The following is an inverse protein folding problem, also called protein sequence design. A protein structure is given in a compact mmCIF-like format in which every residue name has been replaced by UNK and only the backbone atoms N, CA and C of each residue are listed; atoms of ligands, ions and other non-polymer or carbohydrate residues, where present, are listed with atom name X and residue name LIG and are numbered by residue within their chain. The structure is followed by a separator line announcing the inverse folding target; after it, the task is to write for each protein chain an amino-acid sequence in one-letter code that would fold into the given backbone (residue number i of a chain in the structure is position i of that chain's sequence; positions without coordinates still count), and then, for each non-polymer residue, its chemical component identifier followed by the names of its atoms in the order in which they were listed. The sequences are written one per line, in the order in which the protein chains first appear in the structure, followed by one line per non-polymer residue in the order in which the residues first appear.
data_IF_134147151757
#
_entry.id   IF_134147151757
#
_cell.length_a   1.000
_cell.length_b   1.000
_cell.length_c   1.000
_cell.angle_alpha   90.00
_cell.angle_beta   90.00
_cell.angle_gamma   90.00
#
_symmetry.space_group_name_H-M   'P 1'
#
loop_
_entity.id
_entity.type
_entity.pdbx_description
1 polymer ?
#
# COMPACT_ATOMS: atom_id res chain seq x y z
N UNK A 1 -1.57 -5.33 -16.75
CA UNK A 1 -1.24 -6.34 -17.22
C UNK A 1 -1.67 -7.75 -16.21
N UNK A 2 -2.15 -7.25 -14.91
CA UNK A 2 -3.14 -8.64 -14.54
C UNK A 2 -4.43 -9.24 -15.22
N UNK A 3 -5.00 -7.80 -15.68
CA UNK A 3 -6.21 -8.29 -16.19
C UNK A 3 -5.52 -8.87 -18.06
N UNK A 4 -4.93 -8.66 -18.64
CA UNK A 4 -4.51 -9.50 -19.82
C UNK A 4 -3.95 -10.28 -19.33
N UNK A 5 -3.42 -11.29 -17.78
CA UNK A 5 -3.30 -12.04 -17.38
C UNK A 5 -4.65 -13.36 -17.45
N UNK A 6 -5.74 -12.49 -17.61
CA UNK A 6 -7.00 -13.39 -17.29
C UNK A 6 -7.31 -13.12 -15.79
N UNK A 7 -7.04 -12.51 -14.98
CA UNK A 7 -7.73 -11.94 -13.85
C UNK A 7 -8.29 -10.84 -14.02
N UNK A 8 -9.65 -11.37 -13.20
CA UNK A 8 -10.50 -10.08 -12.53
C UNK A 8 -9.94 -9.43 -11.18
N UNK A 9 -9.85 -7.86 -11.52
CA UNK A 9 -8.89 -7.53 -10.90
C UNK A 9 -10.18 -5.81 -10.36
N UNK A 10 -9.94 -5.90 -8.94
CA UNK A 10 -10.47 -4.38 -8.42
C UNK A 10 -9.77 -3.68 -7.77
N UNK A 11 -9.44 -2.53 -8.15
CA UNK A 11 -8.39 -1.65 -6.69
C UNK A 11 -8.85 -0.77 -5.99
N UNK A 12 -7.82 -0.52 -4.76
CA UNK A 12 -8.67 0.85 -4.05
C UNK A 12 -7.08 1.33 -3.76
N UNK A 13 -7.36 2.72 -3.55
CA UNK A 13 -6.14 2.97 -2.92
C UNK A 13 -5.05 2.43 -1.44
N UNK A 14 -3.51 2.50 -1.43
CA UNK A 14 -2.92 2.54 0.19
C UNK A 14 -2.75 3.50 0.62
N UNK A 15 -3.19 4.73 -0.24
CA UNK A 15 -2.75 6.10 0.46
C UNK A 15 -3.72 7.40 0.13
N UNK A 16 -4.09 7.96 1.14
CA UNK A 16 -5.62 9.09 0.34
C UNK A 16 -5.09 9.90 -0.05
N UNK A 17 -3.67 10.19 -0.59
CA UNK A 17 -2.99 11.16 -1.72
C UNK A 17 -2.25 11.11 -3.05
N UNK A 18 -2.32 9.52 -2.37
CA UNK A 18 -1.58 9.41 -4.04
C UNK A 18 -2.19 8.70 -5.18
N UNK A 19 -3.30 8.34 -5.48
CA UNK A 19 -4.18 8.40 -6.56
C UNK A 19 -3.72 9.38 -7.47
N UNK A 20 -3.83 8.91 -8.66
CA UNK A 20 -3.81 10.21 -10.08
C UNK A 20 -5.08 9.45 -10.41
N UNK A 21 -6.27 10.71 -10.45
CA UNK A 21 -7.35 10.58 -10.91
C UNK A 21 -7.26 10.23 -12.46
N UNK A 22 -7.08 10.64 -13.03
CA UNK A 22 -6.60 10.74 -14.75
C UNK A 22 -6.11 9.37 -15.14
N UNK A 23 -5.55 8.86 -14.17
CA UNK A 23 -4.73 7.54 -14.52
C UNK A 23 -6.23 6.21 -13.84
N UNK A 24 -6.97 6.50 -12.60
CA UNK A 24 -8.13 6.15 -12.55
C UNK A 24 -8.93 5.60 -12.94
N UNK A 25 -9.02 6.93 -13.77
CA UNK A 25 -10.12 7.02 -14.46
C UNK A 25 -9.86 6.30 -16.01
N UNK A 26 -8.82 6.28 -16.51
CA UNK A 26 -8.34 5.62 -17.65
C UNK A 26 -8.68 4.00 -17.22
N UNK A 27 -8.39 3.78 -16.26
CA UNK A 27 -8.73 2.00 -15.72
C UNK A 27 -10.02 1.95 -15.96
N UNK A 28 -10.71 2.49 -15.53
CA UNK A 28 -12.09 2.35 -15.83
C UNK A 28 -13.12 2.46 -16.91
N UNK A 29 -12.41 3.19 -17.49
CA UNK A 29 -12.83 4.20 -18.96
C UNK A 29 -12.54 3.28 -20.04
N UNK A 30 -11.28 3.03 -19.95
CA UNK A 30 -10.53 1.98 -21.52
C UNK A 30 -10.35 0.74 -20.60
N UNK A 31 -9.96 0.07 -19.25
CA UNK A 31 -9.30 -1.09 -19.41
C UNK A 31 -10.82 -1.81 -18.70
N UNK A 32 -11.90 -1.27 -18.16
CA UNK A 32 -12.97 -1.80 -17.43
C UNK A 32 -12.98 -2.44 -16.07
N UNK A 33 -11.87 -1.66 -15.87
CA UNK A 33 -11.18 -2.74 -14.02
C UNK A 33 -12.22 -1.09 -13.10
N UNK A 34 -12.50 -1.85 -12.06
CA UNK A 34 -13.65 -0.98 -11.09
C UNK A 34 -12.30 -0.16 -10.25
N UNK A 35 -12.58 0.86 -10.30
CA UNK A 35 -11.11 1.53 -9.16
C UNK A 35 -12.04 2.62 -8.17
N UNK A 36 -11.74 2.07 -6.61
CA UNK A 36 -12.34 2.94 -5.57
C UNK A 36 -11.07 3.40 -5.42
N UNK A 37 -10.58 4.79 -5.88
CA UNK A 37 -10.05 5.25 -5.43
C UNK A 37 -9.85 7.07 -5.72
N UNK A 38 -9.98 7.80 -5.19
CA UNK A 38 -9.76 9.62 -5.48
C UNK A 38 -9.02 9.97 -4.82
N UNK A 39 -7.82 10.95 -5.09
CA UNK A 39 -6.87 11.85 -4.34
C UNK A 39 -7.69 12.56 -3.58
N UNK A 40 -7.13 13.25 -2.71
CA UNK A 40 -7.36 13.84 -1.28
C UNK A 40 -8.55 13.56 -0.43
N UNK A 41 -8.80 11.94 -0.38
CA UNK A 41 -9.51 11.06 0.32
C UNK A 41 -9.79 11.43 1.86
N UNK A 42 -11.16 11.40 2.57
CA UNK A 42 -10.72 11.40 4.14
C UNK A 42 -10.88 9.90 4.26
N UNK A 43 -10.64 9.70 5.71
CA UNK A 43 -10.12 8.64 6.07
C UNK A 43 -11.73 7.78 6.12
N UNK A 44 -12.36 8.22 6.27
CA UNK A 44 -13.73 7.41 6.03
C UNK A 44 -14.26 6.93 4.66
N UNK A 45 -13.71 7.54 3.75
CA UNK A 45 -13.94 7.34 2.11
C UNK A 45 -12.55 6.14 1.92
N UNK A 46 -11.62 6.32 2.39
CA UNK A 46 -10.70 5.46 2.64
C UNK A 46 -10.76 4.05 2.27
N UNK A 47 -10.98 4.59 4.17
CA UNK A 47 -11.85 2.16 4.31
C UNK A 47 -13.18 2.02 3.55
N UNK A 48 -13.60 2.78 2.97
CA UNK A 48 -15.03 2.47 2.02
C UNK A 48 -14.56 2.00 0.77
N UNK A 49 -13.56 2.29 0.40
CA UNK A 49 -12.92 1.83 -0.55
C UNK A 49 -12.65 0.50 -0.72
N UNK A 50 -11.59 0.42 0.52
CA UNK A 50 -10.74 -0.89 0.91
C UNK A 50 -12.44 -2.07 1.07
N UNK A 51 -13.15 -1.47 1.64
CA UNK A 51 -14.51 -2.38 2.10
C UNK A 51 -15.15 -2.59 0.50
N UNK A 52 -15.14 -1.42 -0.39
CA UNK A 52 -15.36 -2.06 -1.56
C UNK A 52 -14.78 -3.00 -2.45
N UNK A 53 -13.30 -3.20 -2.13
CA UNK A 53 -12.67 -4.06 -2.93
C UNK A 53 -12.65 -5.63 -2.15
N UNK A 54 -12.78 -5.64 -0.91
CA UNK A 54 -13.32 -6.60 -0.11
C UNK A 54 -14.24 -7.34 -0.04
N UNK A 55 -15.28 -6.62 -0.50
CA UNK A 55 -16.91 -7.31 -1.27
C UNK A 55 -16.74 -7.82 -2.73
N UNK A 56 -15.45 -7.89 -3.18
CA UNK A 56 -15.28 -8.68 -4.39
C UNK A 56 -14.96 -10.06 -3.63
N UNK A 57 -14.89 -10.82 -2.41
CA UNK A 57 -14.60 -11.67 -2.28
C UNK A 57 -13.26 -12.39 -2.98
N UNK A 58 -11.66 -11.24 -2.92
CA UNK A 58 -10.68 -11.67 -3.53
C UNK A 58 -10.32 -13.02 -3.08
N UNK A 59 -9.77 -13.76 -4.09
CA UNK A 59 -9.11 -15.12 -4.15
C UNK A 59 -7.47 -14.76 -4.13
N UNK A 60 -6.84 -13.99 -4.26
CA UNK A 60 -5.46 -13.02 -3.57
C UNK A 60 -5.69 -11.88 -3.66
N UNK A 61 -4.50 -11.77 -2.83
CA UNK A 61 -4.00 -9.97 -2.67
C UNK A 61 -3.09 -9.19 -2.99
N UNK A 62 -2.97 -8.04 -3.47
CA UNK A 62 -1.74 -7.17 -3.39
C UNK A 62 -1.84 -6.30 -2.97
N UNK A 63 -0.96 -5.86 -1.67
CA UNK A 63 -1.22 -5.10 -0.63
C UNK A 63 0.38 -3.99 -0.73
N UNK A 64 -0.21 -3.05 -0.38
CA UNK A 64 1.37 -2.01 0.12
C UNK A 64 0.42 -1.19 1.17
N UNK A 65 1.37 -1.81 2.47
CA UNK A 65 1.03 -1.40 3.61
C UNK A 65 0.03 -2.15 5.01
N UNK A 66 -0.16 -3.18 4.11
CA UNK A 66 -0.79 -4.19 4.75
C UNK A 66 -2.30 -3.95 5.04
N UNK A 67 -2.77 -2.37 4.78
CA UNK A 67 -4.33 -2.47 5.31
C UNK A 67 -5.84 -3.34 4.70
N UNK A 68 -5.41 -4.42 3.95
CA UNK A 68 -6.20 -4.54 2.80
C UNK A 68 -6.33 -6.41 3.70
N UNK A 69 -5.07 -6.59 3.82
CA UNK A 69 -4.88 -8.21 4.24
C UNK A 69 -4.67 -8.16 5.12
N UNK A 70 -4.69 -7.09 6.37
CA UNK A 70 -4.93 -7.39 7.72
C UNK A 70 -6.26 -7.15 8.16
N UNK A 71 -6.69 -6.20 7.21
CA UNK A 71 -8.67 -6.83 7.21
C UNK A 71 -8.96 -7.80 7.43
N UNK A 72 -9.03 -8.22 6.45
CA UNK A 72 -8.70 -9.78 6.24
C UNK A 72 -8.37 -10.50 7.15
N UNK A 73 -7.65 -10.90 7.86
CA UNK A 73 -7.15 -11.44 8.78
C UNK A 73 -8.42 -11.01 10.30
N UNK A 74 -8.45 -9.31 10.44
CA UNK A 74 -8.75 -9.53 11.47
C UNK A 74 -10.53 -9.79 12.08
N UNK A 75 -11.14 -9.86 9.86
CA UNK A 75 -12.02 -10.40 10.05
C UNK A 75 -12.38 -11.75 10.96
N UNK A 76 -11.24 -12.90 9.90
CA UNK A 76 -11.01 -14.15 10.06
C UNK A 76 -11.07 -14.34 11.63
N UNK A 77 -10.24 -13.75 12.65
CA UNK A 77 -9.67 -13.84 13.74
C UNK A 77 -11.14 -12.98 14.69
N UNK A 78 -12.08 -12.35 14.07
CA UNK A 78 -13.53 -11.72 15.25
C UNK A 78 -12.49 -10.45 15.46
N UNK A 79 -11.50 -9.78 15.14
CA UNK A 79 -10.83 -8.37 15.78
C UNK A 79 -11.63 -7.43 15.14
N UNK A 80 -12.81 -6.99 15.76
CA UNK A 80 -13.47 -6.33 15.27
C UNK A 80 -13.07 -4.79 15.63
N UNK A 81 -12.37 -4.64 16.61
CA UNK A 81 -11.95 -2.99 17.09
C UNK A 81 -10.35 -2.39 16.13
N UNK A 82 -10.14 -3.65 15.81
CA UNK A 82 -8.60 -3.39 14.67
C UNK A 82 -9.21 -3.32 13.66
N UNK A 83 -10.56 -3.10 12.51
CA UNK A 83 -10.95 -2.76 11.12
C UNK A 83 -11.76 -1.25 11.38
N UNK A 84 -11.85 -0.97 10.37
CA UNK A 84 -13.09 0.28 10.35
C UNK A 84 -14.53 0.05 10.44
N UNK A 85 -15.19 1.48 11.31
CA UNK A 85 -16.52 1.18 11.58
C UNK A 85 -17.83 0.83 10.30
N UNK A 86 -17.21 0.53 8.99
CA UNK A 86 -17.61 0.07 7.84
C UNK A 86 -17.54 -1.45 7.63
N UNK A 87 -15.91 -1.38 7.69
CA UNK A 87 -15.72 -2.87 7.35
C UNK A 87 -15.95 -3.79 8.38
N UNK A 88 -16.07 -2.94 9.82
CA UNK A 88 -17.08 -3.31 11.13
C UNK A 88 -18.33 -4.60 10.90
N UNK A 89 -19.16 -2.98 10.29
CA UNK A 89 -20.55 -3.27 10.29
C UNK A 89 -20.68 -4.63 9.05
N UNK A 90 -20.12 -4.34 8.19
CA UNK A 90 -19.86 -5.33 6.69
C UNK A 90 -19.70 -6.98 7.44
N UNK A 91 -18.69 -6.64 8.21
CA UNK A 91 -18.28 -8.32 8.57
C UNK A 91 -19.06 -8.95 9.66
N UNK A 92 -20.00 -7.84 10.54
CA UNK A 92 -20.98 -8.72 11.09
C UNK A 92 -22.35 -8.89 10.23
N UNK A 93 -22.19 -8.52 9.27
CA UNK A 93 -23.47 -8.70 8.50
C UNK A 93 -23.37 -9.90 7.92
N UNK A 94 -22.29 -10.36 7.54
CA UNK A 94 -21.68 -11.86 6.58
C UNK A 94 -22.04 -13.03 8.26
N UNK A 95 -22.74 -14.06 7.49
CA UNK A 95 -22.81 -15.29 8.49
C UNK A 95 -21.47 -15.69 8.31
N UNK A 96 -21.51 -16.62 9.57
CA UNK A 96 -20.26 -17.09 10.09
C UNK A 96 -19.49 -18.45 9.13
N UNK A 97 -20.36 -18.73 8.14
CA UNK A 97 -19.94 -19.49 6.73
C UNK A 97 -18.83 -18.60 5.83
N UNK A 98 -19.81 -17.31 5.35
CA UNK A 98 -19.28 -16.41 4.86
C UNK A 98 -18.16 -15.66 5.16
N UNK A 99 -18.46 -15.54 6.68
CA UNK A 99 -16.85 -15.30 6.95
C UNK A 99 -15.70 -15.93 6.56
N UNK A 100 -16.07 -16.91 6.90
CA UNK A 100 -14.98 -18.51 6.70
C UNK A 100 -14.48 -18.35 4.98
N UNK A 101 -15.73 -19.08 4.60
CA UNK A 101 -14.98 -18.46 2.51
C UNK A 101 -14.50 -17.45 2.61
N UNK A 102 -14.78 -16.01 2.76
CA UNK A 102 -13.88 -15.17 2.47
C UNK A 102 -12.18 -15.21 2.78
N UNK A 103 -12.88 -15.94 3.40
CA UNK A 103 -10.67 -16.41 4.05
C UNK A 103 -10.22 -17.85 3.44
N UNK A 104 -10.92 -18.88 3.56
CA UNK A 104 -10.28 -19.64 2.59
C UNK A 104 -10.27 -19.92 0.98
N UNK A 105 -10.87 -18.91 0.86
CA UNK A 105 -10.75 -19.16 -0.89
C UNK A 105 -10.11 -18.58 -1.00
N UNK A 106 -9.18 -17.48 0.19
CA UNK A 106 -8.01 -16.78 -0.12
C UNK A 106 -6.48 -17.57 -0.51
N UNK A 107 -5.71 -17.74 -1.78
CA UNK A 107 -4.83 -18.16 -2.02
C UNK A 107 -3.70 -17.78 -1.62
N UNK A 108 -3.74 -16.75 -1.37
CA UNK A 108 -2.32 -16.03 -0.71
C UNK A 108 -2.77 -14.99 -1.27
N UNK A 109 -1.70 -13.53 -0.30
CA UNK A 109 -1.29 -12.36 -0.76
C UNK A 109 0.08 -11.97 -1.29
N UNK A 110 0.69 -10.66 -1.37
CA UNK A 110 1.68 -10.10 -1.67
C UNK A 110 1.70 -8.72 -0.73
N UNK A 111 3.02 -8.15 -0.47
CA UNK A 111 3.16 -7.14 0.18
C UNK A 111 4.59 -6.36 -0.41
N UNK A 112 3.78 -5.20 -0.71
CA UNK A 112 5.23 -4.29 -1.40
C UNK A 112 6.30 -3.97 -0.79
N UNK A 113 5.43 -3.44 1.06
CA UNK A 113 6.55 -2.76 1.83
C UNK A 113 6.93 -3.21 2.88
N UNK A 114 8.06 -2.39 3.75
CA UNK A 114 8.53 -2.69 4.56
C UNK A 114 8.01 -3.21 5.82
N UNK A 115 7.01 -2.05 6.27
CA UNK A 115 5.54 -1.66 7.27
C UNK A 115 5.28 -2.47 6.87
N UNK A 116 4.20 -3.03 6.20
CA UNK A 116 3.47 -4.45 6.02
C UNK A 116 4.13 -5.65 5.95
N UNK A 117 5.34 -5.60 5.69
CA UNK A 117 6.22 -7.29 5.67
C UNK A 117 6.25 -7.24 7.62
N UNK A 118 6.58 -5.98 8.43
CA UNK A 118 7.01 -6.08 9.61
C UNK A 118 5.55 -6.45 10.31
N UNK A 119 4.76 -6.10 9.73
CA UNK A 119 3.08 -6.66 10.44
C UNK A 119 3.04 -7.87 9.92
N UNK A 120 3.01 -8.21 8.88
CA UNK A 120 3.10 -9.93 8.47
C UNK A 120 4.04 -10.88 9.29
N UNK A 121 5.00 -10.43 9.54
CA UNK A 121 6.21 -11.16 10.40
C UNK A 121 5.47 -11.39 11.44
N UNK A 122 5.41 -10.16 12.09
CA UNK A 122 4.41 -10.26 13.60
C UNK A 122 3.31 -11.46 13.58
N UNK A 123 1.95 -10.95 12.77
CA UNK A 123 1.22 -12.22 12.44
C UNK A 123 1.44 -13.41 12.56
N UNK A 124 2.65 -14.32 11.60
CA UNK A 124 3.42 -15.38 11.08
C UNK A 124 4.14 -15.76 12.67
N UNK A 125 4.69 -14.83 13.36
CA UNK A 125 5.76 -15.30 14.54
C UNK A 125 4.28 -15.32 15.35
N UNK A 126 3.44 -14.87 16.00
CA UNK A 126 2.33 -15.31 16.31
C UNK A 126 1.14 -16.63 16.25
N UNK A 127 1.55 -17.16 14.79
CA UNK A 127 0.89 -18.33 14.42
C UNK A 127 -1.13 -17.36 14.24
N UNK A 128 -0.95 -16.28 13.73
CA UNK A 128 -2.50 -15.96 13.62
C UNK A 128 -2.64 -15.42 11.94
N UNK A 129 -1.63 -15.62 11.32
CA UNK A 129 -1.51 -15.39 9.50
C UNK A 129 -2.48 -16.84 9.01
N UNK A 130 -3.44 -16.08 8.34
CA UNK A 130 -4.57 -17.10 7.94
C UNK A 130 -4.34 -17.65 6.53
N UNK A 131 -3.61 -17.22 5.67
CA UNK A 131 -2.90 -17.30 4.08
C UNK A 131 -1.73 -16.69 3.96
N UNK A 132 -1.01 -17.80 3.12
CA UNK A 132 0.58 -17.54 3.05
C UNK A 132 0.43 -15.56 2.17
N UNK A 133 1.68 -15.13 2.71
CA UNK A 133 2.15 -13.91 1.83
C UNK A 133 2.84 -13.69 1.31
N UNK A 134 3.39 -13.15 0.26
CA UNK A 134 4.92 -13.07 -0.31
C UNK A 134 5.07 -11.91 -0.14
N UNK A 135 6.10 -11.51 0.43
CA UNK A 135 7.27 -10.48 0.72
C UNK A 135 8.09 -9.65 -0.53
N UNK A 136 7.20 -9.07 -1.33
CA UNK A 136 7.53 -8.68 -2.37
C UNK A 136 9.11 -7.01 -2.30
N UNK A 137 8.93 -7.17 -1.04
CA UNK A 137 10.19 -5.97 -0.92
C UNK A 137 11.09 -6.82 -0.33
N UNK A 138 11.64 -7.97 -0.40
CA UNK A 138 12.56 -8.51 0.06
C UNK A 138 12.84 -8.91 -1.22
N UNK A 139 12.70 -8.87 -2.51
CA UNK A 139 13.38 -8.99 -3.65
C UNK A 139 14.71 -8.18 -3.80
N UNK A 140 15.43 -8.13 -4.00
CA UNK A 140 16.50 -7.96 -4.69
C UNK A 140 16.42 -6.53 -5.66
N UNK A 141 15.58 -6.78 -6.58
CA UNK A 141 15.42 -6.03 -7.31
C UNK A 141 14.17 -5.02 -7.18
N UNK A 142 13.47 -5.13 -6.09
CA UNK A 142 12.83 -4.25 -5.50
C UNK A 142 13.50 -3.13 -4.44
N UNK A 143 14.14 -3.65 -3.48
CA UNK A 143 15.01 -3.44 -2.60
C UNK A 143 16.39 -2.63 -2.86
N UNK A 144 16.80 -2.93 -3.70
CA UNK A 144 18.12 -2.72 -3.95
C UNK A 144 17.86 -1.06 -5.07
N UNK A 145 16.69 -1.41 -5.93
CA UNK A 145 16.22 -0.62 -6.95
C UNK A 145 15.18 1.22 -6.34
N UNK A 146 13.85 0.11 -6.19
CA UNK A 146 12.96 1.20 -5.70
C UNK A 146 13.26 2.16 -4.93
N UNK A 147 13.37 1.88 -3.66
CA UNK A 147 13.49 1.92 -2.48
C UNK A 147 14.54 3.13 -2.55
N UNK A 148 15.18 2.72 -3.38
CA UNK A 148 17.32 3.86 -3.64
C UNK A 148 16.80 4.90 -4.99
N UNK A 149 16.72 4.77 -5.90
CA UNK A 149 16.78 5.47 -6.48
C UNK A 149 15.06 5.76 -6.59
N UNK A 150 14.11 4.97 -6.76
CA UNK A 150 12.55 5.21 -7.05
C UNK A 150 12.50 6.68 -6.10
N UNK A 151 12.55 5.94 -4.92
CA UNK A 151 12.17 7.26 -3.83
C UNK A 151 12.50 8.33 -3.61
N UNK A 152 14.43 7.72 -4.34
CA UNK A 152 14.94 9.84 -3.86
C UNK A 152 14.89 10.45 -4.86
N UNK A 153 14.61 10.16 -6.04
CA UNK A 153 13.81 10.80 -7.32
C UNK A 153 12.61 11.34 -6.60
N UNK A 154 11.97 10.50 -6.41
CA UNK A 154 9.97 11.19 -6.00
C UNK A 154 10.35 11.99 -5.04
N UNK A 155 10.62 11.65 -4.44
CA UNK A 155 10.62 12.85 -2.91
C UNK A 155 11.62 13.98 -3.52
N UNK A 156 12.41 13.87 -3.79
CA UNK A 156 13.56 15.16 -4.06
C UNK A 156 12.34 16.50 -5.27
N UNK A 157 11.48 15.44 -6.10
CA UNK A 157 10.27 15.70 -6.98
C UNK A 157 8.87 16.41 -6.44
N UNK A 158 8.63 15.63 -5.14
CA UNK A 158 7.96 15.93 -4.48
C UNK A 158 8.08 17.36 -3.57
N UNK A 159 9.31 17.67 -3.18
CA UNK A 159 9.66 18.53 -2.41
C UNK A 159 9.56 20.41 -3.24
N UNK A 160 9.89 20.01 -4.47
CA UNK A 160 10.06 21.18 -5.94
C UNK A 160 8.65 21.54 -5.95
N UNK A 161 8.01 20.10 -6.27
CA UNK A 161 6.56 20.32 -6.36
C UNK A 161 5.55 21.02 -5.63
N UNK A 162 5.58 20.68 -4.50
CA UNK A 162 5.17 21.08 -3.00
C UNK A 162 5.56 22.74 -3.09
N UNK A 163 6.89 23.19 -2.89
CA UNK A 163 7.68 24.51 -2.26
C UNK A 163 8.25 25.65 -3.39
N UNK A 164 8.65 24.86 -4.68
CA UNK A 164 9.09 26.00 -5.59
C UNK A 164 10.30 26.06 -5.16
N UNK A 165 11.43 25.49 -3.94
CA UNK A 165 12.17 26.02 -3.62
C UNK A 165 13.77 25.28 -4.00
N UNK A 166 14.50 26.31 -4.30
CA UNK A 166 16.17 25.78 -4.55
C UNK A 166 16.63 25.43 -3.57
N UNK A 167 16.86 24.03 -4.10
CA UNK A 167 17.85 23.64 -3.11
C UNK A 167 19.56 23.61 -2.86
N UNK A 168 19.60 23.85 -4.10
CA UNK A 168 21.72 24.32 -4.07
C UNK A 168 21.26 25.32 -2.96
N UNK A 169 22.50 25.01 -2.08
CA UNK A 169 23.39 25.60 -1.07
C UNK A 169 22.15 25.74 0.35
N UNK A 170 21.07 24.91 0.30
CA UNK A 170 20.23 24.99 1.54
C UNK A 170 20.56 23.79 2.38
N UNK A 171 20.32 24.02 3.69
CA UNK A 171 20.64 22.94 4.38
C UNK A 171 19.91 21.90 4.20
N UNK A 172 20.27 20.88 3.88
CA UNK A 172 19.39 19.05 3.76
C UNK A 172 19.65 18.09 4.79
N UNK A 173 18.32 17.94 5.62
CA UNK A 173 18.71 17.11 7.12
C UNK A 173 17.75 15.75 6.23
N UNK A 174 18.52 14.76 6.55
CA UNK A 174 17.75 13.20 6.17
C UNK A 174 18.36 12.50 7.24
N UNK A 175 16.96 12.02 7.58
CA UNK A 175 17.03 11.56 9.07
C UNK A 175 16.70 9.84 8.83
N UNK A 176 17.63 9.02 8.66
CA UNK A 176 18.14 8.05 8.63
C UNK A 176 18.13 7.64 6.99
N UNK A 177 19.76 6.62 7.00
CA UNK A 177 20.41 6.25 5.97
C UNK A 177 20.38 4.87 5.58
N UNK A 178 18.84 4.23 6.00
CA UNK A 178 18.85 3.31 4.77
C UNK A 178 18.37 3.60 3.27
N UNK A 179 18.00 2.43 2.60
CA UNK A 179 18.36 2.34 1.01
C UNK A 179 17.59 3.79 0.74
N UNK A 180 16.00 4.28 1.19
CA UNK A 180 15.41 5.38 1.21
C UNK A 180 16.13 6.90 1.26
N UNK A 181 16.52 6.63 2.47
CA UNK A 181 17.68 7.83 2.80
C UNK A 181 19.13 8.18 2.28
N UNK A 182 19.59 6.69 1.97
CA UNK A 182 20.71 7.06 0.78
C UNK A 182 20.13 7.97 -0.32
N UNK A 183 18.99 7.32 -0.85
CA UNK A 183 18.74 7.85 -2.56
C UNK A 183 18.10 9.23 -2.32
N UNK A 184 17.44 9.42 -1.26
CA UNK A 184 17.32 11.34 -0.81
C UNK A 184 18.61 12.14 -0.86
N UNK A 185 19.72 11.40 -0.04
CA UNK A 185 20.76 12.37 0.61
C UNK A 185 21.77 12.09 -0.97
N UNK A 186 21.42 11.74 -1.80
CA UNK A 186 22.07 11.76 -2.93
C UNK A 186 21.87 12.27 -4.14
N UNK A 187 20.22 12.37 -3.78
CA UNK A 187 19.80 13.54 -4.74
C UNK A 187 19.58 14.52 -4.87
N UNK A 188 19.74 15.25 -3.10
CA UNK A 188 19.66 16.45 -2.97
C UNK A 188 21.11 16.65 -2.75
N UNK A 189 21.96 16.24 -2.56
CA UNK A 189 23.20 16.61 -2.84
C UNK A 189 23.78 16.98 -4.01
N UNK A 190 23.21 16.08 -5.25
CA UNK A 190 23.33 15.94 -6.47
C UNK A 190 22.37 17.80 -6.97
N UNK A 191 21.29 17.90 -6.36
CA UNK A 191 20.84 19.45 -7.03
C UNK A 191 21.63 20.08 -6.03
N UNK A 192 23.19 20.26 -5.45
CA UNK A 192 23.87 21.37 -4.46
C UNK A 192 23.45 21.45 -3.38
N UNK A 193 22.72 20.90 -2.66
CA UNK A 193 22.27 21.04 -1.54
C UNK A 193 23.34 20.48 -0.26
N UNK A 194 23.43 21.22 1.23
CA UNK A 194 24.62 21.03 2.11
C UNK A 194 23.65 20.06 2.83
N UNK A 195 23.88 18.64 2.69
CA UNK A 195 23.06 17.41 2.99
C UNK A 195 23.80 17.07 4.61
N UNK A 196 23.05 16.69 5.54
CA UNK A 196 23.16 16.48 7.17
C UNK A 196 22.51 15.17 6.96
N UNK A 197 23.22 14.22 7.66
CA UNK A 197 22.48 12.28 8.03
C UNK A 197 22.41 12.25 9.41
N UNK A 198 21.50 11.75 10.03
CA UNK A 198 21.32 11.18 11.30
C UNK A 198 21.17 10.13 11.74
#
# INVERSE_FOLDING_TARGET
ALKAGGASVALCASNPLSTQDDAAASLVANDEIPVFAIKGEDTDTYYSHILSALKKFPNLSMDDGADLVSSLHFIALNKWDNVSQGIREWGLSLSQNERNTLITDVMGGTEETTTGVIRLRSMERDNVLQFPVISVNDANTKHLFDNRYGTGQSTIDGIIRATNRLLAGSCFVVSGYGWCGRGVATRAKGHGARVIIC
#
